data_IF_440836464140
#
_entry.id   IF_440836464140
#
_cell.length_a   1.000
_cell.length_b   1.000
_cell.length_c   1.000
_cell.angle_alpha   90.00
_cell.angle_beta   90.00
_cell.angle_gamma   90.00
#
_symmetry.space_group_name_H-M   'P 1'
#
loop_
_entity.id
_entity.type
_entity.pdbx_description
1 polymer ?
#
# COMPACT_ATOMS: atom_id res chain seq x y z
N UNK A 1 -24.04 22.55 -19.23
CA UNK A 1 -23.42 23.02 -20.12
C UNK A 1 -21.91 22.53 -20.39
N UNK A 2 -21.65 22.59 -21.23
CA UNK A 2 -20.09 21.34 -21.52
C UNK A 2 -19.21 22.31 -22.37
N UNK A 3 -17.94 21.97 -21.65
CA UNK A 3 -17.06 22.70 -22.70
C UNK A 3 -15.94 22.14 -23.58
N UNK A 4 -16.14 22.53 -24.76
CA UNK A 4 -15.76 21.93 -26.19
C UNK A 4 -14.21 22.49 -26.76
N UNK A 5 -13.68 23.49 -25.94
CA UNK A 5 -12.26 23.86 -26.33
C UNK A 5 -12.05 25.19 -25.36
N UNK A 6 -10.55 25.18 -25.34
CA UNK A 6 -9.67 25.92 -24.24
C UNK A 6 -8.39 26.68 -25.20
N UNK A 7 -8.12 27.81 -25.34
CA UNK A 7 -8.18 28.30 -26.30
C UNK A 7 -6.57 29.72 -24.98
N UNK A 8 -5.49 29.58 -25.20
CA UNK A 8 -4.40 29.77 -24.30
C UNK A 8 -3.66 30.70 -25.13
N UNK A 9 -3.08 31.96 -24.58
CA UNK A 9 -2.10 32.80 -25.65
C UNK A 9 -1.65 33.68 -24.15
N UNK A 10 0.01 32.78 -23.96
CA UNK A 10 1.18 34.29 -23.26
C UNK A 10 0.54 33.83 -21.51
N UNK A 11 0.06 32.53 -21.05
CA UNK A 11 -0.76 32.94 -19.92
C UNK A 11 -0.11 32.12 -18.94
N UNK A 12 0.36 32.04 -18.23
CA UNK A 12 1.24 31.92 -16.97
C UNK A 12 2.46 30.70 -18.00
N UNK A 13 2.56 29.44 -17.26
CA UNK A 13 3.50 29.20 -18.39
C UNK A 13 3.60 28.24 -19.49
N UNK A 14 2.04 28.89 -20.27
CA UNK A 14 1.54 28.62 -21.50
C UNK A 14 2.31 30.08 -22.45
N UNK A 15 3.58 29.49 -23.11
CA UNK A 15 4.17 30.57 -23.97
C UNK A 15 3.42 30.47 -25.17
N UNK A 16 3.31 31.27 -26.54
CA UNK A 16 2.25 31.29 -27.38
C UNK A 16 0.78 30.52 -27.36
N UNK A 17 0.90 30.23 -28.79
CA UNK A 17 -0.94 29.89 -28.63
C UNK A 17 -0.55 28.12 -28.30
N UNK A 18 -1.71 28.06 -27.55
CA UNK A 18 -2.44 26.56 -26.76
C UNK A 18 -3.63 26.46 -27.20
N UNK A 19 -4.05 25.43 -27.54
CA UNK A 19 -5.64 25.03 -28.04
C UNK A 19 -6.03 23.59 -27.30
N UNK A 20 -6.54 23.40 -26.41
CA UNK A 20 -6.67 22.17 -25.97
C UNK A 20 -8.48 21.29 -26.10
N UNK A 21 -8.56 20.77 -27.02
CA UNK A 21 -10.07 20.55 -26.87
C UNK A 21 -10.40 19.62 -26.00
N UNK A 22 -11.58 20.05 -25.34
CA UNK A 22 -12.72 19.61 -24.38
C UNK A 22 -13.64 18.85 -24.75
N UNK A 23 -13.97 18.70 -26.02
CA UNK A 23 -15.19 18.08 -26.37
C UNK A 23 -14.74 16.67 -26.87
N UNK A 24 -15.27 15.45 -26.38
CA UNK A 24 -15.41 14.41 -26.21
C UNK A 24 -15.96 13.72 -27.64
N UNK A 25 -15.54 13.32 -28.83
CA UNK A 25 -16.27 12.78 -30.31
C UNK A 25 -16.77 11.73 -29.78
N UNK A 26 -16.69 10.92 -28.74
CA UNK A 26 -17.57 9.46 -28.63
C UNK A 26 -18.36 10.07 -27.06
N UNK A 27 -19.74 10.35 -26.79
CA UNK A 27 -21.04 10.43 -25.97
C UNK A 27 -21.17 9.15 -25.32
N UNK A 28 -20.36 8.14 -25.35
CA UNK A 28 -19.93 6.98 -24.62
C UNK A 28 -19.19 7.11 -24.14
N UNK A 29 -17.94 8.13 -23.86
CA UNK A 29 -16.80 8.52 -23.30
C UNK A 29 -16.65 9.69 -22.54
N UNK A 30 -17.09 10.23 -21.89
CA UNK A 30 -17.35 11.87 -21.40
C UNK A 30 -16.22 12.08 -20.57
N UNK A 31 -15.43 11.46 -20.35
CA UNK A 31 -14.06 11.62 -19.47
C UNK A 31 -12.64 11.77 -20.16
N UNK A 32 -12.70 13.33 -19.82
CA UNK A 32 -11.20 13.53 -20.51
C UNK A 32 -10.04 13.71 -19.86
N UNK A 33 -8.93 12.55 -19.80
CA UNK A 33 -7.69 12.57 -19.15
C UNK A 33 -6.72 13.29 -19.42
N UNK A 34 -6.13 14.62 -19.20
CA UNK A 34 -5.15 15.23 -19.31
C UNK A 34 -3.60 14.84 -18.70
N UNK A 35 -3.50 14.25 -19.07
CA UNK A 35 -1.71 13.66 -18.71
C UNK A 35 -0.49 14.74 -18.60
N UNK A 36 -0.13 14.86 -17.41
CA UNK A 36 0.89 16.00 -17.14
C UNK A 36 1.71 15.74 -16.54
N UNK A 37 3.21 16.11 -15.90
CA UNK A 37 3.98 16.03 -14.99
C UNK A 37 3.85 17.16 -14.21
N UNK A 38 4.43 16.83 -12.64
CA UNK A 38 5.05 17.30 -11.79
C UNK A 38 5.41 19.48 -12.50
N UNK A 39 4.63 20.09 -12.55
CA UNK A 39 4.62 21.56 -12.58
C UNK A 39 4.69 21.78 -14.46
N UNK A 40 3.80 20.78 -15.12
CA UNK A 40 4.07 21.40 -16.33
C UNK A 40 2.83 21.87 -16.92
N UNK A 41 1.87 22.63 -15.39
CA UNK A 41 0.69 23.55 -15.57
C UNK A 41 -0.69 23.10 -15.32
N UNK A 42 -0.86 21.86 -14.63
CA UNK A 42 -1.90 21.80 -14.48
C UNK A 42 -3.22 22.48 -13.12
N UNK A 43 -2.23 22.97 -11.99
CA UNK A 43 -3.12 24.12 -11.90
C UNK A 43 -3.06 25.36 -12.52
N UNK A 44 -2.26 25.46 -13.56
CA UNK A 44 -2.47 26.74 -14.13
C UNK A 44 -3.69 26.65 -15.06
N UNK A 45 -3.79 25.76 -16.09
CA UNK A 45 -5.02 25.15 -16.81
C UNK A 45 -6.13 25.21 -15.82
N UNK A 46 -6.07 24.88 -14.76
CA UNK A 46 -7.82 24.88 -14.33
C UNK A 46 -8.00 26.39 -13.12
N UNK A 47 -6.86 26.81 -13.45
CA UNK A 47 -7.10 28.73 -12.92
C UNK A 47 -7.23 29.73 -14.22
N UNK A 48 -7.06 28.79 -15.44
CA UNK A 48 -7.65 29.84 -16.93
C UNK A 48 -9.05 29.36 -16.64
N UNK A 49 -9.62 27.88 -16.58
CA UNK A 49 -11.12 27.79 -16.74
C UNK A 49 -12.10 28.59 -15.66
N UNK A 50 -11.17 28.67 -14.55
CA UNK A 50 -12.09 29.43 -13.48
C UNK A 50 -12.10 31.06 -13.79
N UNK A 51 -10.52 31.83 -14.59
CA UNK A 51 -10.24 33.11 -14.84
C UNK A 51 -11.17 33.33 -16.09
N UNK A 52 -11.01 32.57 -17.31
CA UNK A 52 -12.42 32.52 -18.55
C UNK A 52 -13.61 33.01 -18.34
N UNK A 53 -14.36 32.11 -16.55
CA UNK A 53 -15.45 32.26 -16.73
C UNK A 53 -15.32 33.72 -15.78
N UNK A 54 -14.93 33.99 -14.01
CA UNK A 54 -15.38 34.54 -13.12
C UNK A 54 -14.48 35.94 -13.53
N UNK A 55 -13.17 36.07 -14.10
CA UNK A 55 -12.58 36.94 -14.12
C UNK A 55 -11.97 37.55 -12.71
N UNK A 56 -12.14 38.78 -12.20
CA UNK A 56 -11.80 39.43 -10.88
C UNK A 56 -12.40 38.79 -9.73
N UNK A 57 -13.37 37.39 -9.87
CA UNK A 57 -14.27 36.79 -9.11
C UNK A 57 -13.35 35.33 -8.91
N UNK A 58 -12.64 34.93 -9.88
CA UNK A 58 -11.81 33.84 -9.80
C UNK A 58 -10.86 33.48 -8.88
N UNK A 59 -11.09 32.29 -8.20
CA UNK A 59 -10.71 32.13 -6.90
C UNK A 59 -9.04 31.44 -7.53
N UNK A 60 -8.01 32.06 -8.04
CA UNK A 60 -7.01 31.29 -8.84
C UNK A 60 -6.01 31.58 -7.53
N UNK A 61 -5.36 30.04 -7.68
CA UNK A 61 -4.97 29.37 -6.30
C UNK A 61 -3.33 30.34 -6.29
N UNK A 62 -2.35 30.74 -7.32
CA UNK A 62 -1.91 31.76 -7.07
C UNK A 62 -1.70 33.50 -7.04
N UNK A 63 -3.11 34.00 -6.41
CA UNK A 63 -3.60 34.92 -6.23
C UNK A 63 -2.92 36.10 -4.90
N UNK A 64 -3.23 35.69 -4.31
CA UNK A 64 -2.95 35.93 -2.96
C UNK A 64 -3.73 37.18 -2.59
N UNK A 65 -2.85 37.59 -2.27
CA UNK A 65 -3.52 38.81 -1.18
C UNK A 65 -3.39 40.36 -2.93
N UNK A 66 -2.47 40.04 -3.52
CA UNK A 66 -2.64 40.97 -5.15
C UNK A 66 -3.94 41.14 -5.85
N UNK A 67 -3.64 42.30 -5.87
CA UNK A 67 -4.83 43.11 -6.96
C UNK A 67 -5.22 42.43 -8.22
N UNK A 68 -6.43 42.37 -8.84
CA UNK A 68 -6.91 41.57 -10.27
C UNK A 68 -5.55 42.26 -11.26
N UNK A 69 -5.63 43.08 -11.50
CA UNK A 69 -4.87 44.10 -12.73
C UNK A 69 -3.38 43.38 -12.52
N UNK A 70 -2.93 43.51 -11.23
CA UNK A 70 -1.50 43.20 -11.01
C UNK A 70 -1.57 41.50 -10.88
N UNK A 71 -2.12 41.03 -10.78
CA UNK A 71 -2.28 39.49 -10.57
C UNK A 71 -1.98 39.34 -12.35
N UNK A 72 -3.39 40.01 -13.05
CA UNK A 72 -3.24 39.34 -14.85
C UNK A 72 -2.15 39.79 -15.61
N UNK A 73 -1.58 41.21 -14.81
CA UNK A 73 0.19 41.45 -15.04
C UNK A 73 1.10 40.46 -14.78
N UNK A 74 1.00 39.84 -13.82
CA UNK A 74 1.93 38.60 -13.56
C UNK A 74 1.46 37.38 -14.26
N UNK A 75 0.61 36.99 -14.70
CA UNK A 75 0.19 35.74 -15.26
C UNK A 75 0.60 35.93 -16.70
N UNK A 76 1.10 36.83 -17.54
CA UNK A 76 1.84 37.11 -18.81
C UNK A 76 3.14 36.54 -18.45
N UNK A 77 3.06 35.42 -19.83
CA UNK A 77 4.18 34.76 -19.70
C UNK A 77 5.82 35.52 -19.93
N UNK A 78 6.69 35.28 -19.02
CA UNK A 78 7.90 35.95 -18.57
C UNK A 78 8.56 36.19 -20.20
N UNK A 79 8.69 35.15 -21.15
CA UNK A 79 9.50 34.69 -22.08
C UNK A 79 8.33 35.17 -23.66
N UNK A 80 7.27 35.66 -23.38
CA UNK A 80 6.77 36.61 -24.27
C UNK A 80 7.00 37.66 -24.77
N UNK A 81 7.20 38.12 -25.57
CA UNK A 81 7.44 39.40 -26.33
C UNK A 81 6.62 40.03 -26.58
N UNK A 82 4.93 39.90 -27.02
CA UNK A 82 4.24 40.53 -26.53
C UNK A 82 3.53 40.46 -25.37
N UNK A 83 4.03 41.64 -24.40
CA UNK A 83 3.11 41.97 -22.88
C UNK A 83 1.42 41.45 -22.89
N UNK A 84 1.25 40.49 -23.65
CA UNK A 84 -0.33 40.23 -23.67
C UNK A 84 -0.59 39.00 -23.96
N UNK A 85 -1.44 38.70 -22.92
CA UNK A 85 -2.39 37.13 -22.40
C UNK A 85 -3.84 36.98 -22.86
N UNK A 86 -4.50 36.19 -23.21
CA UNK A 86 -5.58 36.15 -23.49
C UNK A 86 -5.96 34.62 -23.22
N UNK A 87 -7.41 34.10 -22.82
CA UNK A 87 -7.89 33.20 -22.48
C UNK A 87 -9.44 32.79 -23.05
N UNK A 88 -9.79 32.08 -24.14
CA UNK A 88 -10.59 32.10 -24.68
C UNK A 88 -11.36 30.41 -24.16
N UNK A 89 -12.41 30.47 -24.05
CA UNK A 89 -13.46 29.22 -23.59
C UNK A 89 -14.86 28.83 -24.64
N UNK A 90 -14.63 27.92 -25.12
CA UNK A 90 -15.75 27.96 -25.58
C UNK A 90 -16.77 26.47 -25.27
N UNK A 91 -17.91 26.71 -25.30
CA UNK A 91 -19.01 25.87 -24.84
C UNK A 91 -19.83 25.99 -25.19
N UNK A 92 -20.82 24.81 -24.78
CA UNK A 92 -22.43 24.70 -25.76
C UNK A 92 -22.90 24.72 -24.16
N UNK A 93 -24.38 25.36 -24.21
CA UNK A 93 -25.33 24.89 -23.51
C UNK A 93 -26.86 24.91 -23.96
N UNK A 94 -27.59 23.88 -23.00
CA UNK A 94 -29.09 23.56 -23.51
C UNK A 94 -28.79 21.96 -24.03
N UNK A 95 -30.54 21.24 -23.77
CA UNK A 95 -30.85 20.23 -24.49
C UNK A 95 -30.19 19.30 -25.85
N UNK A 96 -30.33 18.54 -25.98
CA UNK A 96 -29.81 17.53 -26.97
C UNK A 96 -30.61 17.48 -27.83
N UNK A 97 -31.83 18.32 -27.75
CA UNK A 97 -33.30 17.59 -28.34
C UNK A 97 -33.13 19.17 -29.58
N UNK A 98 -32.44 20.30 -29.17
CA UNK A 98 -32.80 21.56 -29.63
C UNK A 98 -31.60 21.48 -30.36
N UNK A 99 -31.09 23.08 -31.24
CA UNK A 99 -29.55 23.74 -31.75
C UNK A 99 -28.90 23.82 -30.59
N UNK A 100 -27.76 23.69 -30.22
CA UNK A 100 -27.85 23.72 -28.96
C UNK A 100 -26.64 24.99 -28.69
N UNK A 101 -26.61 25.81 -27.97
CA UNK A 101 -26.39 27.17 -28.09
C UNK A 101 -24.79 27.22 -27.57
N UNK A 102 -24.35 27.86 -28.49
CA UNK A 102 -22.30 28.07 -28.61
C UNK A 102 -22.01 29.27 -27.95
N UNK A 103 -21.43 29.12 -26.79
CA UNK A 103 -21.05 30.68 -26.24
C UNK A 103 -19.06 30.32 -26.27
N UNK A 104 -18.71 31.32 -27.18
CA UNK A 104 -17.37 31.40 -27.07
C UNK A 104 -16.90 33.02 -26.26
N UNK A 105 -16.44 32.92 -25.08
CA UNK A 105 -15.67 33.97 -24.01
C UNK A 105 -14.42 33.70 -24.55
N UNK A 106 -13.97 35.41 -24.74
CA UNK A 106 -12.45 35.43 -24.81
C UNK A 106 -12.08 36.81 -23.93
N UNK A 107 -11.18 36.31 -23.01
CA UNK A 107 -10.75 37.42 -21.94
C UNK A 107 -9.42 37.37 -22.53
N UNK A 108 -8.91 39.11 -22.76
CA UNK A 108 -7.22 39.27 -22.92
C UNK A 108 -6.93 40.33 -22.53
N UNK A 109 -6.13 40.74 -22.24
CA UNK A 109 -5.35 41.99 -21.58
C UNK A 109 -3.84 41.81 -21.90
N UNK A 110 -3.24 43.24 -21.47
CA UNK A 110 -2.24 43.87 -22.19
C UNK A 110 -1.45 44.93 -21.77
N UNK A 111 -0.23 44.61 -21.60
CA UNK A 111 0.53 45.94 -20.39
C UNK A 111 1.47 46.55 -21.12
N UNK A 112 0.90 47.89 -21.99
CA UNK A 112 1.60 48.79 -22.45
C UNK A 112 2.73 50.12 -21.64
N UNK A 113 3.86 48.94 -21.89
CA UNK A 113 5.17 50.34 -21.09
C UNK A 113 4.63 50.27 -20.14
N UNK A 114 4.37 51.33 -18.88
CA UNK A 114 4.49 51.70 -17.51
C UNK A 114 2.63 51.86 -17.41
N UNK A 115 1.84 51.89 -18.20
CA UNK A 115 0.60 52.12 -18.17
C UNK A 115 0.07 50.78 -17.37
N UNK A 116 -1.27 50.84 -16.59
CA UNK A 116 -1.67 49.83 -15.87
C UNK A 116 -2.27 48.82 -17.02
N UNK A 117 -2.31 47.81 -16.44
CA UNK A 117 -2.76 46.57 -16.92
C UNK A 117 -4.04 46.94 -17.44
N UNK A 118 -4.48 46.47 -18.70
CA UNK A 118 -6.27 46.98 -19.23
C UNK A 118 -6.60 45.48 -19.64
N UNK A 119 -7.83 44.31 -18.86
CA UNK A 119 -8.45 43.81 -19.50
C UNK A 119 -9.85 44.29 -20.68
N UNK A 120 -10.07 43.05 -21.48
CA UNK A 120 -10.75 43.33 -22.58
C UNK A 120 -11.63 42.03 -22.62
N UNK A 121 -12.88 42.27 -22.55
CA UNK A 121 -14.09 40.81 -22.67
C UNK A 121 -14.90 41.03 -23.70
N UNK A 122 -14.36 39.72 -24.58
CA UNK A 122 -15.68 39.57 -25.84
C UNK A 122 -16.00 38.40 -25.98
N UNK A 123 -17.51 38.37 -25.86
CA UNK A 123 -17.97 37.22 -25.98
C UNK A 123 -18.86 37.10 -27.17
N UNK A 124 -18.63 35.76 -28.12
CA UNK A 124 -19.46 35.48 -29.02
C UNK A 124 -20.70 34.38 -29.14
N UNK A 125 -21.94 35.02 -28.64
CA UNK A 125 -23.27 33.92 -29.19
C UNK A 125 -23.42 33.15 -30.79
N UNK A 126 -23.02 31.76 -31.08
CA UNK A 126 -23.09 31.33 -31.84
C UNK A 126 -22.67 31.97 -33.29
N UNK A 127 -21.43 32.13 -32.98
CA UNK A 127 -20.05 32.51 -33.79
C UNK A 127 -20.53 34.20 -33.99
N UNK A 128 -21.19 35.27 -33.75
CA UNK A 128 -21.83 36.61 -33.45
C UNK A 128 -21.32 37.03 -32.25
N UNK A 129 -20.26 38.66 -32.28
CA UNK A 129 -20.44 38.88 -31.13
C UNK A 129 -21.34 39.37 -30.49
N UNK A 130 -22.06 39.40 -29.47
CA UNK A 130 -22.93 40.00 -28.59
C UNK A 130 -22.41 41.12 -27.54
N UNK A 131 -22.25 42.17 -28.09
CA UNK A 131 -22.02 43.05 -26.82
C UNK A 131 -22.98 43.12 -25.40
N UNK A 132 -24.19 43.29 -25.56
CA UNK A 132 -25.20 42.95 -23.97
C UNK A 132 -24.55 41.74 -23.60
N UNK A 133 -23.89 40.62 -23.69
CA UNK A 133 -23.72 39.08 -23.03
C UNK A 133 -21.61 39.88 -22.77
N UNK A 134 -21.36 40.35 -23.55
CA UNK A 134 -19.95 40.36 -23.64
C UNK A 134 -19.67 41.91 -22.02
N UNK A 135 -20.71 42.76 -21.94
CA UNK A 135 -20.61 43.77 -20.96
C UNK A 135 -21.41 43.03 -19.24
N UNK A 136 -21.83 42.12 -19.38
CA UNK A 136 -22.99 41.56 -18.17
C UNK A 136 -22.34 40.14 -18.05
N UNK A 137 -21.41 39.61 -18.88
CA UNK A 137 -20.56 38.61 -18.81
C UNK A 137 -20.67 37.91 -16.77
N UNK A 138 -20.15 38.56 -16.31
CA UNK A 138 -20.57 38.61 -15.06
C UNK A 138 -22.03 37.72 -14.22
N UNK A 139 -22.90 38.57 -14.87
CA UNK A 139 -23.91 38.07 -14.61
C UNK A 139 -24.73 36.86 -14.92
N UNK A 140 -24.32 37.02 -16.33
CA UNK A 140 -24.35 35.65 -17.34
C UNK A 140 -24.14 34.21 -16.84
N UNK A 141 -22.58 34.30 -16.53
CA UNK A 141 -21.88 32.97 -16.38
C UNK A 141 -22.40 32.87 -14.87
N UNK A 142 -23.27 33.60 -13.88
CA UNK A 142 -23.80 33.15 -12.44
C UNK A 142 -25.18 32.08 -12.76
N UNK A 143 -25.62 32.61 -13.72
CA UNK A 143 -26.97 31.53 -14.17
C UNK A 143 -26.23 30.60 -14.62
N UNK A 144 -25.63 30.49 -15.26
CA UNK A 144 -24.94 28.82 -16.05
C UNK A 144 -23.98 27.76 -14.42
N UNK A 145 -23.27 28.64 -13.87
CA UNK A 145 -23.01 27.90 -12.70
C UNK A 145 -22.70 29.39 -11.86
N UNK A 146 -23.11 29.42 -10.72
CA UNK A 146 -22.74 30.29 -9.72
C UNK A 146 -21.39 30.30 -8.87
N UNK A 147 -20.83 31.13 -8.96
CA UNK A 147 -19.36 31.55 -8.23
C UNK A 147 -19.41 30.83 -6.62
N UNK A 148 -20.58 30.67 -6.13
CA UNK A 148 -20.53 29.67 -4.49
C UNK A 148 -20.15 28.67 -4.84
N UNK A 149 -20.69 28.25 -6.07
CA UNK A 149 -20.64 26.15 -6.08
C UNK A 149 -18.98 26.58 -7.14
N UNK A 150 -18.58 27.53 -7.17
CA UNK A 150 -17.59 27.05 -8.53
C UNK A 150 -16.51 25.50 -7.92
N UNK A 151 -16.05 26.23 -6.80
CA UNK A 151 -14.94 25.32 -5.70
C UNK A 151 -15.37 23.84 -6.25
N UNK A 152 -16.81 23.38 -6.39
CA UNK A 152 -17.19 21.93 -6.34
C UNK A 152 -16.91 21.68 -7.66
N UNK A 153 -16.95 22.33 -8.81
CA UNK A 153 -16.68 21.76 -10.09
C UNK A 153 -15.19 22.09 -10.98
N UNK A 154 -14.59 23.30 -9.95
CA UNK A 154 -13.15 23.74 -10.03
C UNK A 154 -11.96 23.53 -9.25
N UNK A 155 -11.67 22.31 -8.54
CA UNK A 155 -11.14 21.56 -7.45
C UNK A 155 -9.76 21.05 -8.06
N UNK A 156 -8.57 21.85 -7.59
CA UNK A 156 -7.66 20.46 -7.22
C UNK A 156 -7.29 19.46 -6.12
N UNK A 157 -6.55 18.65 -6.81
CA UNK A 157 -6.73 17.17 -6.10
C UNK A 157 -6.10 17.02 -4.76
N UNK A 158 -5.40 17.86 -4.21
CA UNK A 158 -4.96 18.49 -2.90
C UNK A 158 -6.31 18.97 -2.38
N UNK A 159 -7.18 19.83 -2.71
CA UNK A 159 -8.52 20.09 -2.11
C UNK A 159 -9.61 19.51 -1.99
N UNK A 160 -9.30 18.35 -2.44
CA UNK A 160 -10.26 16.97 -2.02
C UNK A 160 -10.87 16.63 -1.18
N UNK A 161 -9.61 16.88 -0.12
CA UNK A 161 -9.84 16.22 1.12
C UNK A 161 -10.69 17.20 2.43
N UNK A 162 -10.71 18.54 2.05
CA UNK A 162 -11.32 19.58 2.26
C UNK A 162 -12.97 19.69 1.82
N UNK A 163 -13.17 18.95 0.42
CA UNK A 163 -14.74 18.54 -0.18
C UNK A 163 -14.97 17.48 0.62
N UNK A 164 -14.11 16.52 1.21
CA UNK A 164 -14.76 15.38 1.95
C UNK A 164 -15.06 15.46 2.77
N UNK A 165 -15.17 16.66 3.43
CA UNK A 165 -16.19 16.31 4.58
C UNK A 165 -17.44 16.90 4.39
N UNK A 166 -17.83 16.06 4.88
CA UNK A 166 -19.41 15.86 4.79
C UNK A 166 -20.41 16.57 5.23
N UNK A 167 -19.77 17.76 6.23
CA UNK A 167 -20.60 18.69 6.94
C UNK A 167 -20.43 20.01 6.19
N UNK A 168 -19.28 20.22 5.34
CA UNK A 168 -18.71 21.18 5.19
C UNK A 168 -19.39 21.36 3.09
N UNK A 169 -19.00 19.98 2.88
CA UNK A 169 -19.66 19.83 1.80
C UNK A 169 -21.49 19.71 1.26
N UNK A 170 -21.75 19.53 2.40
CA UNK A 170 -23.86 19.86 2.37
C UNK A 170 -23.84 21.57 2.66
N UNK A 171 -23.33 21.80 3.27
CA UNK A 171 -23.15 23.28 3.38
C UNK A 171 -23.02 24.09 2.07
N UNK A 172 -21.43 23.94 1.18
CA UNK A 172 -21.90 24.16 -0.01
C UNK A 172 -22.34 23.91 -0.84
N UNK A 173 -22.81 22.90 -1.19
CA UNK A 173 -23.77 22.02 -1.81
C UNK A 173 -25.43 23.23 -1.46
N UNK A 174 -25.70 22.81 -0.23
CA UNK A 174 -26.98 23.62 -0.18
C UNK A 174 -26.69 25.17 -0.69
N UNK A 175 -25.87 25.55 0.07
CA UNK A 175 -25.62 27.26 -0.26
C UNK A 175 -25.96 27.02 -1.83
N UNK A 176 -25.16 26.32 -2.75
CA UNK A 176 -25.44 26.61 -4.15
C UNK A 176 -26.16 26.05 -4.28
N UNK A 177 -27.11 25.21 -4.39
CA UNK A 177 -28.48 24.70 -4.51
C UNK A 177 -29.75 26.16 -4.63
N UNK A 178 -29.24 26.72 -3.49
CA UNK A 178 -30.03 28.24 -3.06
C UNK A 178 -29.39 29.10 -3.88
N UNK A 179 -28.48 29.16 -4.63
CA UNK A 179 -28.03 30.24 -5.48
C UNK A 179 -28.30 29.68 -7.24
N UNK A 180 -28.45 28.74 -7.47
CA UNK A 180 -28.68 28.55 -8.54
C UNK A 180 -30.19 28.50 -8.66
N UNK A 181 -31.34 28.39 -7.66
CA UNK A 181 -32.67 28.44 -7.37
C UNK A 181 -33.26 29.69 -7.43
N UNK A 182 -32.32 30.52 -7.05
CA UNK A 182 -32.80 32.21 -6.83
C UNK A 182 -33.11 32.58 -5.62
N UNK A 183 -33.20 31.77 -4.58
CA UNK A 183 -33.26 31.01 -3.09
C UNK A 183 -32.82 32.32 -1.96
N UNK A 184 -31.35 32.27 -2.53
CA UNK A 184 -30.34 33.40 -1.50
C UNK A 184 -31.08 35.03 -1.33
N UNK A 185 -31.65 35.55 -2.69
CA UNK A 185 -32.46 36.49 -2.56
C UNK A 185 -33.47 36.54 -1.52
N UNK A 186 -34.44 35.66 -1.52
CA UNK A 186 -35.57 35.13 -0.41
C UNK A 186 -35.34 34.94 0.81
N UNK A 187 -33.92 34.29 1.19
CA UNK A 187 -33.30 34.14 2.39
C UNK A 187 -33.03 35.56 3.03
N UNK A 188 -31.93 36.70 1.93
CA UNK A 188 -31.59 38.08 2.54
C UNK A 188 -32.67 38.46 3.24
N UNK A 189 -33.75 38.65 2.28
CA UNK A 189 -35.40 39.31 2.12
C UNK A 189 -35.92 38.96 3.54
N UNK A 190 -36.12 37.72 3.78
CA UNK A 190 -36.41 36.84 4.82
C UNK A 190 -35.67 37.36 6.19
N UNK A 191 -34.66 37.72 6.39
CA UNK A 191 -33.21 38.66 7.32
C UNK A 191 -34.10 39.43 7.30
N UNK A 192 -34.04 41.03 6.37
CA UNK A 192 -33.95 42.28 6.24
C UNK A 192 -36.03 42.29 6.62
N UNK A 193 -36.67 41.40 6.40
CA UNK A 193 -37.93 41.41 7.11
C UNK A 193 -38.44 41.58 8.77
N UNK A 194 -37.14 40.56 9.17
CA UNK A 194 -37.24 40.14 10.74
C UNK A 194 -36.83 41.51 10.98
N UNK A 195 -35.63 41.83 10.59
CA UNK A 195 -34.89 43.19 11.37
C UNK A 195 -36.05 44.59 11.28
N UNK A 196 -36.43 44.84 9.93
CA UNK A 196 -37.59 46.09 10.10
C UNK A 196 -38.49 45.86 11.12
N UNK A 197 -39.21 44.65 11.07
CA UNK A 197 -40.01 44.21 11.98
C UNK A 197 -39.58 44.80 13.84
N UNK A 198 -38.30 43.74 13.82
CA UNK A 198 -37.98 44.31 14.85
C UNK A 198 -37.69 45.64 15.31
N UNK A 199 -37.05 46.30 14.41
CA UNK A 199 -36.99 48.28 14.39
C UNK A 199 -38.69 48.71 14.42
N UNK A 200 -39.42 47.92 13.74
CA UNK A 200 -40.54 48.83 14.29
C UNK A 200 -41.13 48.30 15.26
N UNK A 201 -41.54 47.06 15.72
CA UNK A 201 -41.76 46.90 17.02
C UNK A 201 -41.01 47.69 18.63
N UNK A 202 -39.82 48.04 18.39
CA UNK A 202 -39.17 49.21 19.37
C UNK A 202 -39.67 50.66 18.85
N UNK A 203 -40.38 50.55 18.19
CA UNK A 203 -41.01 52.03 17.73
C UNK A 203 -42.22 52.13 18.66
N UNK A 204 -42.98 51.60 18.69
CA UNK A 204 -44.40 51.10 19.31
C UNK A 204 -44.44 51.44 20.47
N UNK A 205 -43.74 51.20 21.51
CA UNK A 205 -43.66 50.70 22.68
C UNK A 205 -44.04 51.97 23.33
N UNK A 206 -44.64 51.65 24.29
CA UNK A 206 -45.06 52.97 25.55
C UNK A 206 -43.96 53.36 26.58
N UNK A 207 -44.07 54.95 27.13
CA UNK A 207 -42.81 54.81 27.58
C UNK A 207 -42.94 54.05 29.01
N UNK A 208 -43.84 53.46 29.62
CA UNK A 208 -43.69 52.63 30.57
C UNK A 208 -42.98 51.42 29.93
N UNK A 209 -42.98 50.51 29.11
CA UNK A 209 -42.64 49.42 28.55
C UNK A 209 -40.87 49.84 28.23
N UNK A 210 -40.83 51.23 27.95
CA UNK A 210 -39.75 52.02 27.21
C UNK A 210 -38.41 51.61 28.78
N UNK A 211 -38.46 51.50 29.81
CA UNK A 211 -37.54 51.22 30.67
C UNK A 211 -37.46 49.99 30.88
N UNK A 212 -38.26 48.90 31.16
CA UNK A 212 -37.85 47.58 30.84
C UNK A 212 -36.99 46.95 29.48
N UNK A 213 -37.28 47.67 28.39
CA UNK A 213 -36.96 47.34 27.08
C UNK A 213 -35.06 47.89 27.05
N UNK A 214 -35.01 49.04 27.40
CA UNK A 214 -33.57 49.33 28.28
C UNK A 214 -32.89 48.50 29.06
N UNK A 215 -33.18 48.44 30.22
CA UNK A 215 -32.63 46.89 30.90
C UNK A 215 -32.47 45.88 29.87
N UNK A 216 -33.21 45.19 29.13
CA UNK A 216 -33.02 44.42 28.36
C UNK A 216 -32.15 44.44 27.39
N UNK A 217 -31.90 45.47 26.30
CA UNK A 217 -31.12 46.31 26.28
C UNK A 217 -29.90 46.47 26.50
N UNK A 218 -29.55 46.71 27.75
CA UNK A 218 -28.18 47.15 28.33
C UNK A 218 -27.71 45.43 28.35
N UNK A 219 -29.03 44.68 28.78
CA UNK A 219 -28.28 43.28 29.04
C UNK A 219 -27.59 41.89 27.73
N UNK A 220 -28.60 42.51 26.58
CA UNK A 220 -28.51 42.26 24.91
C UNK A 220 -26.89 42.70 24.81
N UNK A 221 -26.49 44.19 25.16
CA UNK A 221 -25.47 44.54 24.76
C UNK A 221 -24.52 43.66 26.00
N UNK A 222 -24.65 43.73 27.30
CA UNK A 222 -22.86 42.68 27.86
C UNK A 222 -23.10 41.71 27.30
N UNK A 223 -24.08 41.00 26.94
CA UNK A 223 -24.19 39.87 26.63
C UNK A 223 -23.50 39.51 25.05
N UNK A 224 -23.45 40.60 24.39
CA UNK A 224 -23.10 40.40 22.92
C UNK A 224 -21.45 40.58 22.97
N UNK A 225 -21.09 41.68 23.92
CA UNK A 225 -19.81 42.16 24.47
C UNK A 225 -18.88 40.39 24.84
N UNK A 226 -19.72 40.09 26.18
CA UNK A 226 -18.98 38.59 26.67
C UNK A 226 -18.93 37.80 25.58
N UNK A 227 -19.76 37.56 24.36
CA UNK A 227 -19.69 36.85 23.61
C UNK A 227 -18.79 37.27 22.62
N UNK A 228 -18.52 38.58 21.85
CA UNK A 228 -17.28 39.17 21.23
C UNK A 228 -15.74 38.68 21.79
N UNK A 229 -15.71 39.03 23.32
CA UNK A 229 -14.63 38.08 24.36
C UNK A 229 -14.75 37.27 24.29
N UNK A 230 -15.54 36.11 24.15
CA UNK A 230 -15.54 34.29 24.14
C UNK A 230 -14.73 33.93 22.62
N UNK A 231 -15.45 34.90 22.29
CA UNK A 231 -15.05 34.53 20.33
C UNK A 231 -13.58 34.68 20.38
N UNK A 232 -13.50 36.37 20.82
CA UNK A 232 -11.84 36.60 20.72
C UNK A 232 -10.81 35.32 21.53
N UNK A 233 -11.35 34.79 22.55
CA UNK A 233 -10.88 34.23 23.27
C UNK A 233 -10.30 32.98 22.49
N UNK A 234 -11.43 31.72 21.93
CA UNK A 234 -11.52 30.77 21.12
C UNK A 234 -10.45 30.74 20.09
N UNK A 235 -10.79 32.27 19.44
CA UNK A 235 -9.49 32.08 17.98
C UNK A 235 -8.08 32.00 18.50
N UNK A 236 -7.99 33.02 19.47
CA UNK A 236 -6.41 32.43 20.06
C UNK A 236 -6.45 31.30 21.14
N UNK A 237 -7.25 30.33 21.06
CA UNK A 237 -7.22 28.80 21.38
C UNK A 237 -6.47 28.31 20.21
N UNK A 238 -7.72 28.28 19.27
CA UNK A 238 -7.56 27.71 17.77
C UNK A 238 -6.32 28.22 17.17
N UNK A 239 -5.39 29.16 17.40
CA UNK A 239 -4.17 29.62 16.99
C UNK A 239 -2.96 28.76 17.35
N UNK A 240 -3.57 28.46 19.25
CA UNK A 240 -2.41 27.59 20.32
C UNK A 240 -2.76 26.31 19.42
N UNK A 241 -3.71 26.01 19.12
CA UNK A 241 -4.24 24.24 18.94
C UNK A 241 -3.46 24.19 17.49
N UNK A 242 -3.23 25.32 16.24
CA UNK A 242 -2.17 24.57 15.19
C UNK A 242 -0.56 25.03 15.50
N UNK A 243 -0.55 26.13 16.33
CA UNK A 243 0.78 26.04 16.81
C UNK A 243 1.66 24.77 17.21
N UNK A 244 1.05 24.14 18.23
CA UNK A 244 1.18 22.49 18.95
C UNK A 244 0.50 21.46 17.90
N UNK A 245 0.12 21.90 16.83
CA UNK A 245 -0.01 20.27 15.46
C UNK A 245 1.15 20.60 15.14
N UNK A 246 1.28 22.14 14.63
CA UNK A 246 2.54 22.08 13.64
C UNK A 246 3.71 21.58 14.63
N UNK A 247 3.80 21.84 15.68
CA UNK A 247 5.17 21.52 16.98
C UNK A 247 5.24 19.54 16.71
N UNK A 248 3.82 19.08 17.13
CA UNK A 248 3.49 17.64 17.35
C UNK A 248 4.00 17.19 15.60
N UNK A 249 3.49 17.34 14.40
CA UNK A 249 3.59 17.14 12.88
C UNK A 249 5.81 17.01 13.15
N UNK A 250 6.42 17.80 13.14
CA UNK A 250 7.63 18.50 13.21
C UNK A 250 8.30 16.73 14.26
N UNK A 251 7.48 17.06 15.34
CA UNK A 251 8.34 15.87 16.59
C UNK A 251 8.11 14.51 15.97
N UNK A 252 7.39 14.76 14.99
CA UNK A 252 6.93 13.13 14.59
C UNK A 252 7.21 13.12 13.38
N UNK A 253 7.46 13.87 12.50
CA UNK A 253 9.01 13.65 11.47
C UNK A 253 10.11 13.38 11.92
N UNK A 254 10.56 14.16 13.46
CA UNK A 254 12.02 14.11 13.86
C UNK A 254 12.21 12.04 14.43
N UNK A 255 10.69 11.90 14.79
CA UNK A 255 11.25 10.73 15.15
C UNK A 255 10.56 9.42 14.29
N UNK A 256 9.95 9.73 12.88
CA UNK A 256 10.21 8.98 12.26
C UNK A 256 11.59 9.15 11.20
N UNK A 257 12.07 9.95 11.22
CA UNK A 257 13.37 10.00 10.54
C UNK A 257 14.65 9.32 11.34
N UNK A 258 14.58 9.78 13.23
CA UNK A 258 15.22 9.23 13.24
C UNK A 258 15.09 7.26 13.51
N UNK A 259 13.75 6.89 13.21
CA UNK A 259 14.14 5.19 13.35
C UNK A 259 13.62 5.07 14.03
N UNK A 260 12.63 5.19 15.07
CA UNK A 260 12.33 4.93 16.45
C UNK A 260 11.11 3.79 15.94
N UNK A 261 10.05 4.10 15.09
CA UNK A 261 8.93 2.58 14.33
C UNK A 261 10.16 1.47 14.10
N UNK A 262 11.77 1.79 13.76
CA UNK A 262 12.37 0.34 13.46
C UNK A 262 13.24 -0.04 14.53
N UNK A 263 13.21 0.47 16.10
CA UNK A 263 13.47 -0.19 17.35
C UNK A 263 12.45 -1.85 17.49
N UNK A 264 11.15 -1.48 17.29
CA UNK A 264 10.19 -2.49 17.47
C UNK A 264 10.58 -3.72 16.57
N UNK A 265 10.34 -3.19 15.30
CA UNK A 265 11.17 -4.14 14.23
C UNK A 265 12.99 -4.94 14.87
N UNK A 266 14.00 -3.85 15.54
CA UNK A 266 15.03 -4.72 15.51
C UNK A 266 14.96 -5.79 16.90
N UNK A 267 13.95 -4.93 17.20
CA UNK A 267 13.61 -6.27 18.77
C UNK A 267 12.48 -7.57 18.40
N UNK A 268 11.80 -7.55 17.30
CA UNK A 268 11.48 -8.41 16.69
C UNK A 268 12.35 -9.20 15.88
N UNK A 269 12.73 -9.15 14.65
CA UNK A 269 14.23 -9.72 14.36
C UNK A 269 15.44 -10.53 15.13
N UNK A 270 14.98 -9.69 16.05
CA UNK A 270 16.49 -10.21 17.23
C UNK A 270 15.76 -11.36 17.65
N UNK A 271 14.66 -11.24 18.14
CA UNK A 271 13.57 -12.91 18.56
C UNK A 271 13.49 -13.45 17.23
N UNK A 272 13.57 -13.25 16.53
CA UNK A 272 13.67 -14.38 15.08
C UNK A 272 14.23 -15.01 14.94
N UNK A 273 15.59 -14.09 14.96
CA UNK A 273 16.77 -14.73 15.04
C UNK A 273 17.54 -16.14 15.74
N UNK A 274 17.17 -15.14 16.94
CA UNK A 274 17.51 -16.55 18.03
C UNK A 274 16.79 -17.49 18.17
N UNK A 275 15.43 -17.65 17.11
CA UNK A 275 14.40 -19.08 17.63
C UNK A 275 15.33 -19.59 16.43
N UNK A 276 15.49 -19.07 15.08
CA UNK A 276 15.99 -19.59 13.86
C UNK A 276 17.30 -20.15 14.46
N UNK A 277 18.62 -19.74 15.45
CA UNK A 277 19.53 -20.35 16.06
C UNK A 277 19.46 -21.26 16.80
N UNK A 278 18.42 -21.35 17.51
CA UNK A 278 18.15 -22.55 17.98
C UNK A 278 17.24 -23.67 17.27
N UNK A 279 16.44 -23.62 16.32
CA UNK A 279 16.17 -24.30 15.08
C UNK A 279 17.60 -25.15 14.21
N UNK A 280 18.00 -23.93 14.22
CA UNK A 280 19.56 -24.49 13.13
C UNK A 280 20.50 -24.78 13.96
N UNK A 281 20.11 -25.20 15.76
CA UNK A 281 21.55 -25.61 16.61
C UNK A 281 20.97 -27.18 16.77
N UNK A 282 19.13 -27.35 17.03
CA UNK A 282 18.77 -29.03 17.25
C UNK A 282 18.97 -29.51 15.89
N UNK A 283 18.54 -29.34 14.53
CA UNK A 283 18.83 -29.51 13.62
C UNK A 283 20.31 -30.56 13.26
N UNK A 284 21.42 -29.20 13.35
CA UNK A 284 23.14 -29.83 13.31
C UNK A 284 22.99 -30.45 14.30
N UNK A 285 22.47 -30.42 15.91
CA UNK A 285 22.82 -31.67 16.77
C UNK A 285 22.49 -32.79 16.01
N UNK A 286 21.50 -33.04 15.65
CA UNK A 286 20.37 -34.63 15.20
C UNK A 286 21.30 -35.09 14.18
N UNK A 287 21.59 -34.17 12.99
CA UNK A 287 22.66 -34.57 11.91
C UNK A 287 23.80 -35.05 12.56
N UNK A 288 24.57 -34.13 13.08
CA UNK A 288 25.74 -34.96 13.97
C UNK A 288 25.24 -36.31 15.02
N UNK A 289 24.48 -35.95 15.61
CA UNK A 289 24.20 -37.64 16.14
C UNK A 289 23.37 -38.77 15.49
N UNK A 290 22.78 -38.47 14.20
CA UNK A 290 23.20 -39.88 12.96
C UNK A 290 24.25 -40.02 12.46
N UNK A 291 25.38 -38.77 12.34
CA UNK A 291 26.39 -39.14 11.85
C UNK A 291 27.48 -39.73 12.94
N UNK A 292 27.75 -39.61 13.73
CA UNK A 292 28.27 -40.37 14.71
C UNK A 292 27.50 -42.10 15.11
N UNK A 293 26.13 -42.11 14.82
CA UNK A 293 25.65 -43.54 15.10
C UNK A 293 26.20 -44.34 13.95
N UNK A 294 24.69 -45.18 13.01
CA UNK A 294 25.45 -45.91 12.40
C UNK A 294 25.25 -46.05 11.13
N UNK A 295 24.72 -44.42 10.41
CA UNK A 295 24.76 -43.96 8.94
C UNK A 295 25.91 -44.00 8.10
N UNK A 296 27.47 -43.68 9.14
CA UNK A 296 28.40 -44.16 8.19
C UNK A 296 28.87 -45.50 8.08
N UNK A 297 28.24 -46.32 8.51
CA UNK A 297 28.28 -47.58 7.92
C UNK A 297 27.15 -47.82 6.79
N UNK A 298 26.36 -47.38 6.15
CA UNK A 298 25.53 -47.34 4.95
C UNK A 298 26.70 -46.83 3.58
N UNK A 299 27.45 -46.25 4.13
CA UNK A 299 28.47 -45.70 3.30
C UNK A 299 29.66 -47.33 2.46
N UNK A 300 29.71 -48.01 3.84
CA UNK A 300 30.04 -49.05 3.16
C UNK A 300 29.50 -50.80 3.27
N UNK A 301 27.93 -50.26 3.05
CA UNK A 301 27.17 -51.32 3.34
C UNK A 301 27.92 -52.99 3.03
N UNK A 302 28.31 -52.58 1.09
CA UNK A 302 28.70 -54.12 1.06
C UNK A 302 29.70 -54.81 1.40
N UNK A 303 30.84 -53.92 2.01
CA UNK A 303 31.26 -54.48 2.92
C UNK A 303 31.28 -55.04 3.89
N UNK A 304 30.05 -54.57 4.67
CA UNK A 304 29.44 -54.95 6.28
C UNK A 304 28.58 -56.25 5.82
N UNK A 305 28.34 -56.45 4.69
CA UNK A 305 27.36 -57.15 4.02
C UNK A 305 28.41 -58.74 3.85
N UNK A 306 29.48 -58.37 3.42
CA UNK A 306 30.76 -59.41 3.44
C UNK A 306 31.11 -59.88 4.63
N UNK A 307 31.15 -58.99 5.29
CA UNK A 307 31.88 -59.26 6.95
C UNK A 307 30.94 -59.87 7.44
N UNK A 308 29.60 -59.55 7.76
CA UNK A 308 28.22 -60.75 8.37
C UNK A 308 28.17 -62.20 7.25
N UNK A 309 28.80 -61.81 6.26
CA UNK A 309 28.69 -63.59 5.41
C UNK A 309 29.45 -64.43 6.21
N UNK A 310 30.74 -63.76 5.66
CA UNK A 310 31.99 -64.30 6.80
C UNK A 310 32.11 -64.94 7.78
N UNK A 311 31.81 -64.11 8.77
CA UNK A 311 31.54 -64.25 10.60
C UNK A 311 30.37 -65.36 10.68
N UNK A 312 29.54 -65.69 9.88
CA UNK A 312 28.28 -66.75 9.65
C UNK A 312 29.24 -67.69 9.34
N UNK A 313 29.90 -67.67 8.05
CA UNK A 313 30.68 -68.91 8.46
C UNK A 313 31.64 -69.80 8.95
N UNK A 314 32.74 -68.00 9.51
CA UNK A 314 33.71 -68.61 10.73
C UNK A 314 33.00 -69.48 11.84
N UNK A 315 31.07 -68.92 12.21
CA UNK A 315 30.66 -69.27 13.28
C UNK A 315 30.24 -71.10 13.27
N UNK A 316 29.63 -70.78 12.01
CA UNK A 316 29.82 -71.98 11.53
C UNK A 316 30.44 -73.45 11.64
N UNK A 317 32.06 -72.97 11.03
CA UNK A 317 33.44 -73.56 11.47
C UNK A 317 33.23 -73.98 12.95
N UNK A 318 33.64 -72.95 14.03
CA UNK A 318 33.98 -72.85 15.03
C UNK A 318 32.72 -74.05 15.66
N UNK A 319 31.65 -74.12 15.71
CA UNK A 319 30.62 -74.87 16.05
C UNK A 319 31.01 -76.61 15.70
N UNK A 320 31.58 -76.32 14.10
CA UNK A 320 31.91 -77.75 13.26
C UNK A 320 33.23 -78.43 14.48
N UNK A 321 34.27 -77.45 14.58
CA UNK A 321 35.33 -77.75 15.19
C UNK A 321 35.37 -78.18 16.91
N UNK A 322 34.64 -77.44 17.39
CA UNK A 322 34.13 -77.75 18.45
C UNK A 322 33.23 -79.38 18.68
N UNK A 323 32.41 -79.61 17.80
CA UNK A 323 31.82 -80.56 17.79
C UNK A 323 32.85 -81.65 17.39
N UNK A 324 33.96 -81.85 16.22
CA UNK A 324 34.90 -82.20 16.01
C UNK A 324 35.70 -82.93 16.88
N UNK A 325 35.92 -82.63 18.18
CA UNK A 325 36.93 -82.38 19.13
C UNK A 325 35.76 -83.41 19.74
N UNK A 326 34.54 -83.73 20.02
CA UNK A 326 33.55 -84.08 20.92
C UNK A 326 33.37 -85.77 20.18
N UNK A 327 32.92 -85.19 18.76
CA UNK A 327 33.34 -86.69 18.07
C UNK A 327 33.98 -87.70 18.05
N UNK A 328 35.39 -86.73 18.36
CA UNK A 328 36.65 -87.37 17.92
C UNK A 328 36.92 -88.63 19.37
N UNK A 329 36.27 -88.09 20.51
CA UNK A 329 36.55 -88.49 21.68
C UNK A 329 35.33 -89.66 21.85
N UNK A 330 34.23 -89.74 21.42
CA UNK A 330 33.77 -90.47 21.49
C UNK A 330 33.62 -91.60 20.44
N UNK A 331 34.05 -91.28 19.70
CA UNK A 331 34.99 -92.38 18.75
C UNK A 331 35.55 -92.98 19.10
N UNK A 332 36.74 -92.98 19.03
CA UNK A 332 37.71 -93.62 20.51
C UNK A 332 36.99 -94.38 21.40
N UNK A 333 35.94 -93.64 22.33
CA UNK A 333 35.12 -94.42 23.14
C UNK A 333 34.45 -95.80 22.80
N UNK A 334 34.08 -95.86 21.45
CA UNK A 334 33.03 -96.75 20.66
C UNK A 334 34.03 -97.52 20.48
N UNK A 335 35.34 -97.53 19.45
CA UNK A 335 36.03 -97.89 19.08
C UNK A 335 36.94 -99.01 20.31
N UNK A 336 36.96 -98.14 21.44
CA UNK A 336 37.51 -99.00 22.66
C UNK A 336 36.70 -99.76 23.09
N UNK A 337 35.05 -99.58 23.27
CA UNK A 337 34.19 -100.51 23.90
C UNK A 337 34.04 -102.15 22.48
N UNK A 338 34.28 -101.33 21.23
CA UNK A 338 34.03 -102.89 20.29
C UNK A 338 35.10 -103.21 20.11
N UNK A 339 36.12 -103.06 20.57
CA UNK A 339 37.76 -103.91 20.16
C UNK A 339 37.38 -105.41 21.08
N UNK A 340 36.45 -105.39 22.29
CA UNK A 340 36.24 -106.46 23.16
C UNK A 340 35.63 -107.09 22.62
N UNK A 341 34.85 -107.16 21.19
CA UNK A 341 33.81 -107.77 20.81
C UNK A 341 33.78 -108.40 19.47
N UNK A 342 34.70 -107.43 18.49
CA UNK A 342 34.91 -107.70 16.83
C UNK A 342 36.24 -107.98 16.66
N UNK A 343 35.93 -109.06 14.96
CA UNK A 343 37.34 -108.74 15.14
C UNK A 343 38.02 -108.04 14.23
N UNK A 344 39.60 -108.56 14.46
CA UNK A 344 40.44 -107.49 13.80
C UNK A 344 40.13 -106.41 12.12
N UNK A 345 39.65 -107.42 11.27
CA UNK A 345 39.51 -107.30 10.11
C UNK A 345 37.94 -105.65 9.66
N UNK A 346 37.07 -106.29 10.67
CA UNK A 346 35.49 -105.22 10.27
C UNK A 346 35.77 -103.98 11.60
N UNK A 347 37.01 -104.26 12.54
CA UNK A 347 37.15 -102.83 12.94
C UNK A 347 38.42 -102.24 12.13
N UNK A 348 39.05 -102.55 11.51
CA UNK A 348 39.81 -101.69 10.87
C UNK A 348 38.94 -100.75 9.48
N UNK A 349 37.44 -101.71 8.94
CA UNK A 349 36.13 -101.16 7.73
C UNK A 349 36.12 -99.76 8.48
N UNK A 350 35.53 -100.12 9.51
CA UNK A 350 34.88 -99.09 10.46
C UNK A 350 35.29 -98.53 10.27
N UNK A 351 36.87 -98.19 10.60
CA UNK A 351 37.64 -96.66 11.17
C UNK A 351 37.83 -95.95 10.02
N UNK A 352 38.37 -96.78 8.81
CA UNK A 352 37.98 -95.99 7.40
C UNK A 352 37.45 -95.49 7.15
N UNK A 353 36.20 -96.04 7.18
CA UNK A 353 34.11 -95.55 6.88
C UNK A 353 34.21 -94.11 7.63
N UNK A 354 34.57 -94.31 8.94
CA UNK A 354 34.56 -92.97 9.94
C UNK A 354 35.85 -92.05 9.62
N UNK A 355 37.20 -92.35 9.27
CA UNK A 355 37.54 -91.28 8.43
C UNK A 355 37.88 -90.82 7.35
N UNK A 356 36.92 -92.07 6.53
CA UNK A 356 36.42 -91.10 5.01
C UNK A 356 35.18 -89.76 5.42
N UNK A 357 34.30 -90.45 6.06
CA UNK A 357 33.34 -89.56 6.25
C UNK A 357 33.72 -87.91 6.94
N UNK A 358 34.54 -88.39 7.97
CA UNK A 358 34.96 -86.95 8.63
C UNK A 358 35.99 -86.35 7.97
N UNK A 359 36.43 -86.83 6.72
CA UNK A 359 37.60 -86.22 5.70
C UNK A 359 36.53 -84.85 5.02
N UNK A 360 34.90 -86.04 4.47
CA UNK A 360 34.32 -85.20 3.56
C UNK A 360 33.69 -83.96 4.37
N UNK A 361 33.32 -84.18 5.84
CA UNK A 361 32.70 -83.12 6.45
C UNK A 361 33.65 -82.19 6.93
N UNK A 362 35.12 -82.39 6.91
CA UNK A 362 36.06 -81.58 6.99
C UNK A 362 35.92 -80.83 5.73
N UNK A 363 36.12 -81.27 4.75
CA UNK A 363 36.55 -80.51 3.46
C UNK A 363 35.28 -79.57 3.22
N UNK A 364 34.38 -79.91 3.63
CA UNK A 364 32.89 -79.55 3.36
C UNK A 364 33.02 -77.57 4.43
N UNK A 365 33.48 -77.71 5.76
CA UNK A 365 33.88 -76.65 6.74
C UNK A 365 35.35 -75.99 6.64
N UNK A 366 35.89 -76.26 5.71
CA UNK A 366 37.64 -75.69 5.79
C UNK A 366 37.03 -74.10 5.39
N UNK A 367 37.35 -73.13 6.24
CA UNK A 367 36.98 -71.60 5.83
C UNK A 367 38.16 -71.14 7.27
N UNK A 368 38.92 -70.34 6.06
CA UNK A 368 39.71 -69.50 7.15
C UNK A 368 38.90 -68.36 7.88
N UNK A 369 39.16 -68.26 9.25
CA UNK A 369 38.98 -67.60 10.17
C UNK A 369 40.12 -66.61 10.14
N UNK A 370 39.69 -65.27 9.89
CA UNK A 370 40.20 -63.70 9.96
C UNK A 370 39.27 -62.77 10.44
N UNK A 371 37.83 -62.95 10.64
CA UNK A 371 37.22 -61.73 11.32
C UNK A 371 37.04 -61.91 12.66
N UNK A 372 36.73 -63.20 13.33
CA UNK A 372 36.48 -63.43 14.07
C UNK A 372 35.72 -62.79 15.64
N UNK A 373 34.49 -62.40 14.64
CA UNK A 373 33.24 -61.91 15.55
C UNK A 373 32.35 -62.35 15.68
N UNK A 374 31.43 -62.25 16.49
CA UNK A 374 29.99 -62.64 16.90
C UNK A 374 29.07 -62.15 15.34
N UNK A 375 28.04 -63.14 15.00
CA UNK A 375 27.45 -62.69 13.75
C UNK A 375 26.13 -61.85 14.31
N UNK A 376 25.72 -61.43 15.75
CA UNK A 376 24.64 -60.88 16.43
C UNK A 376 25.36 -59.40 15.99
N UNK A 377 26.56 -59.06 15.67
CA UNK A 377 27.36 -58.07 15.94
C UNK A 377 26.50 -57.56 14.63
N UNK A 378 25.76 -57.99 13.79
CA UNK A 378 25.42 -57.56 12.35
C UNK A 378 23.88 -57.71 12.15
N UNK A 379 23.71 -58.08 13.34
CA UNK A 379 21.49 -58.27 13.58
C UNK A 379 21.25 -56.90 13.39
N UNK A 380 20.50 -57.20 12.73
CA UNK A 380 19.18 -55.55 12.76
C UNK A 380 20.14 -54.59 12.01
N UNK A 381 21.57 -54.66 11.67
CA UNK A 381 22.40 -53.70 11.12
C UNK A 381 22.01 -52.88 9.98
N UNK A 382 21.27 -53.45 8.47
CA UNK A 382 20.74 -53.11 7.64
C UNK A 382 19.46 -51.94 8.07
N UNK A 383 18.60 -52.43 8.67
CA UNK A 383 17.16 -51.88 8.59
C UNK A 383 17.51 -50.19 9.75
N UNK A 384 18.26 -50.31 10.68
CA UNK A 384 18.76 -49.50 11.30
C UNK A 384 19.40 -48.30 10.82
N UNK A 385 20.67 -48.75 9.53
CA UNK A 385 21.14 -47.95 8.75
C UNK A 385 19.89 -47.17 7.78
N UNK A 386 19.12 -48.12 7.36
CA UNK A 386 17.30 -47.45 6.25
C UNK A 386 17.16 -46.14 7.06
N UNK A 387 16.36 -46.67 8.73
CA UNK A 387 16.36 -45.73 9.39
C UNK A 387 16.55 -44.40 9.73
N UNK A 388 18.11 -44.78 9.99
CA UNK A 388 18.87 -43.37 9.94
C UNK A 388 18.84 -42.57 8.86
N UNK A 389 19.17 -43.58 8.04
CA UNK A 389 18.81 -42.46 6.77
C UNK A 389 17.54 -41.96 6.24
N UNK A 390 16.67 -42.35 6.31
CA UNK A 390 15.24 -42.09 6.26
C UNK A 390 15.03 -40.81 7.14
N UNK A 391 15.35 -41.29 8.48
CA UNK A 391 15.71 -39.40 9.69
C UNK A 391 16.58 -38.41 9.00
N UNK A 392 17.58 -38.73 8.50
CA UNK A 392 18.97 -37.68 7.93
C UNK A 392 18.08 -36.65 6.87
N UNK A 393 17.21 -38.03 6.02
CA UNK A 393 16.11 -37.60 5.07
C UNK A 393 15.14 -36.48 5.26
N UNK A 394 14.00 -36.58 6.07
CA UNK A 394 13.20 -35.96 7.06
C UNK A 394 13.90 -34.64 8.07
N UNK A 395 15.01 -34.28 7.95
CA UNK A 395 15.89 -33.21 8.46
C UNK A 395 16.50 -31.87 7.82
N UNK A 396 17.02 -32.57 6.71
CA UNK A 396 17.09 -31.83 5.43
C UNK A 396 15.87 -31.49 4.56
#
# INVERSE_FOLDING_TARGET
MIFEEIRLYNFGIYQGHHTISLDSPDHKKPIILIGALNGAGKTTFLDALQLALYGKFAKCSNRGRLGYLTYLEKNINSFSTDRSASITLRFRHGDNKKTAQIYEIKRSWKKNGNKECKENISVHFNGKYDQLISEHWEEFVNEFIPQSISELFFFDGEKIENLADPKRSAELLKTGIEALLGLELLSTLSSDLNELQKKKQEKLLKKEDAVSVDEIKTKIASLNEQKKQLTSQIGILEEKEKDEDENLSFLQEKLQSSGADKLELKTSFEKEKKELEQKLFVVKHELLKLASGVLPLGLVQHVAIKAEKQALLEKNYRIFNDAESLLQKQKEQLLNMLSDKVDSIELSDLKMKFDEAQIIEKEKHTVDCYINTDPLYFFDLNSRIHQDKNSAVNLL
#
